data_IF_981806664941
#
_entry.id   IF_981806664941
#
_cell.length_a   1.000
_cell.length_b   1.000
_cell.length_c   1.000
_cell.angle_alpha   90.00
_cell.angle_beta   90.00
_cell.angle_gamma   90.00
#
_symmetry.space_group_name_H-M   'P 1'
#
loop_
_entity.id
_entity.type
_entity.pdbx_description
1 polymer ?
#
# COMPACT_ATOMS: atom_id res chain seq x y z
N UNK A 1 5.47 -0.64 71.99
CA UNK A 1 5.36 -1.74 70.63
C UNK A 1 4.48 -0.91 69.33
N UNK A 2 5.48 0.08 68.74
CA UNK A 2 4.37 0.33 67.25
C UNK A 2 5.36 -0.48 66.34
N UNK A 3 4.49 -1.03 65.55
CA UNK A 3 4.35 -2.10 64.37
C UNK A 3 4.55 -0.91 62.86
N UNK A 4 5.88 -1.16 62.39
CA UNK A 4 6.02 -0.22 61.53
C UNK A 4 6.26 -1.09 60.26
N UNK A 5 4.54 -0.89 59.55
CA UNK A 5 4.26 -1.55 58.22
C UNK A 5 5.03 -0.58 57.26
N UNK A 6 6.09 -1.38 56.61
CA UNK A 6 6.97 -1.03 55.27
C UNK A 6 6.05 -1.53 54.11
N UNK A 7 5.15 -0.30 53.83
CA UNK A 7 4.64 -0.85 52.67
C UNK A 7 5.77 -0.36 51.22
N UNK A 8 6.41 -1.42 50.74
CA UNK A 8 6.86 -1.10 49.28
C UNK A 8 5.92 -1.29 48.20
N UNK A 9 5.62 0.17 47.87
CA UNK A 9 5.31 0.35 46.28
C UNK A 9 6.18 -0.15 45.42
N UNK A 10 6.22 -1.18 44.81
CA UNK A 10 6.66 -1.31 43.48
C UNK A 10 6.27 -0.89 42.60
N UNK A 11 6.62 0.64 42.32
CA UNK A 11 6.57 1.52 40.88
C UNK A 11 7.11 0.46 39.71
N UNK A 12 6.01 0.05 39.12
CA UNK A 12 6.38 -0.85 37.93
C UNK A 12 6.41 0.22 37.05
N UNK A 13 7.31 0.46 36.63
CA UNK A 13 7.88 1.33 35.26
C UNK A 13 6.85 1.16 34.22
N UNK A 14 6.33 1.96 34.24
CA UNK A 14 4.94 2.16 33.07
C UNK A 14 6.12 2.19 31.61
N UNK A 15 6.56 0.74 30.80
CA UNK A 15 7.07 0.89 29.97
C UNK A 15 6.35 1.95 28.91
N UNK A 16 6.84 3.11 28.45
CA UNK A 16 6.66 4.12 27.75
C UNK A 16 6.19 3.07 26.36
N UNK A 17 5.50 3.11 26.09
CA UNK A 17 5.05 2.58 24.86
C UNK A 17 5.30 3.28 23.88
N UNK A 18 6.47 2.95 22.84
CA UNK A 18 6.63 3.47 21.46
C UNK A 18 5.97 4.60 20.85
N UNK A 19 6.30 5.72 20.30
CA UNK A 19 5.30 6.63 19.35
C UNK A 19 6.01 6.21 17.90
N UNK A 20 5.22 5.78 16.97
CA UNK A 20 5.80 5.71 15.26
C UNK A 20 5.53 7.17 15.44
N UNK A 21 6.61 7.75 15.27
CA UNK A 21 6.92 9.71 14.68
C UNK A 21 7.10 9.45 13.31
N UNK A 22 7.40 8.44 12.59
CA UNK A 22 7.65 8.76 11.38
C UNK A 22 6.83 7.76 10.47
N UNK A 23 5.92 7.48 9.48
CA UNK A 23 5.89 7.12 8.78
C UNK A 23 6.65 6.54 7.45
N UNK A 24 6.89 5.16 7.50
CA UNK A 24 7.64 4.96 6.12
C UNK A 24 6.91 4.65 5.12
N UNK A 25 5.94 3.80 5.12
CA UNK A 25 5.10 3.08 4.21
C UNK A 25 4.14 2.59 4.63
N UNK A 26 2.69 2.44 3.73
CA UNK A 26 1.89 1.48 3.39
C UNK A 26 2.09 0.86 2.52
N UNK A 27 1.76 -0.79 2.77
CA UNK A 27 1.66 -1.92 1.47
C UNK A 27 -0.01 -2.51 1.59
N UNK A 28 -0.51 -2.75 0.31
CA UNK A 28 -1.41 -3.64 -0.01
C UNK A 28 -1.10 -4.75 0.24
N UNK A 29 -1.80 -5.77 1.24
CA UNK A 29 -1.79 -7.00 1.63
C UNK A 29 -2.76 -7.78 1.20
N UNK A 30 -3.19 -8.64 0.05
CA UNK A 30 -3.82 -9.55 -0.63
C UNK A 30 -3.79 -10.74 0.14
N UNK A 31 -4.83 -11.70 0.27
CA UNK A 31 -5.35 -13.00 0.50
C UNK A 31 -4.70 -13.77 -0.41
N UNK A 32 -3.68 -14.29 -0.90
CA UNK A 32 -3.70 -15.30 -1.87
C UNK A 32 -4.53 -16.23 -2.03
N UNK A 33 -5.60 -16.87 -1.41
CA UNK A 33 -6.55 -17.49 -1.22
C UNK A 33 -8.01 -16.81 -1.91
N UNK A 34 -8.22 -15.79 -1.22
CA UNK A 34 -8.90 -14.40 -1.86
C UNK A 34 -10.14 -14.62 -0.49
N UNK A 35 -10.03 -15.35 0.82
CA UNK A 35 -10.75 -16.03 1.39
C UNK A 35 -11.09 -14.14 2.04
N UNK A 36 -10.19 -13.90 2.58
CA UNK A 36 -10.24 -12.69 3.46
C UNK A 36 -10.19 -11.51 2.89
N UNK A 37 -10.74 -10.47 3.62
CA UNK A 37 -10.81 -8.95 2.64
C UNK A 37 -9.00 -8.61 2.81
N UNK A 38 -8.62 -7.76 1.66
CA UNK A 38 -7.45 -7.15 2.14
C UNK A 38 -7.25 -5.90 3.61
N UNK A 39 -5.93 -6.62 3.68
CA UNK A 39 -4.89 -5.48 4.65
C UNK A 39 -3.95 -4.36 4.16
N UNK A 40 -4.10 -4.25 4.95
CA UNK A 40 -2.50 -3.01 4.99
C UNK A 40 -1.42 -3.17 5.98
N UNK A 41 -0.34 -3.44 5.77
CA UNK A 41 1.11 -3.37 6.54
C UNK A 41 1.43 -2.05 6.41
N UNK A 42 0.84 -1.32 7.74
CA UNK A 42 2.23 0.17 7.67
C UNK A 42 3.47 -0.58 8.70
N UNK A 43 4.26 0.07 8.09
CA UNK A 43 6.05 0.14 8.43
C UNK A 43 5.72 1.58 8.42
N UNK A 44 6.68 1.78 10.07
CA UNK A 44 7.55 3.21 10.56
C UNK A 44 8.81 3.49 11.19
N UNK A 45 8.96 4.23 11.78
CA UNK A 45 9.91 4.67 12.47
C UNK A 45 9.37 4.93 13.98
N UNK A 46 10.45 4.79 14.85
CA UNK A 46 10.08 5.43 16.12
C UNK A 46 11.37 6.58 16.14
N UNK A 47 11.29 7.50 17.02
CA UNK A 47 12.13 8.72 17.39
C UNK A 47 13.57 7.81 17.27
N UNK A 48 13.87 7.01 18.20
CA UNK A 48 15.73 6.37 17.90
C UNK A 48 15.89 5.52 16.35
N UNK A 49 14.63 6.01 15.71
CA UNK A 49 15.48 5.01 14.53
C UNK A 49 14.71 3.92 14.22
N UNK A 50 14.46 3.07 15.44
CA UNK A 50 14.05 1.81 15.11
C UNK A 50 12.58 1.88 14.10
N UNK A 51 12.86 0.45 13.21
CA UNK A 51 11.74 0.48 12.61
C UNK A 51 10.70 -0.18 12.99
N UNK A 52 9.40 -0.20 12.64
CA UNK A 52 8.08 -0.90 13.00
C UNK A 52 7.67 -1.18 12.40
N UNK A 53 6.59 -2.61 12.43
CA UNK A 53 5.21 -2.72 11.66
C UNK A 53 4.40 -3.55 12.20
N UNK A 54 3.11 -3.00 11.57
CA UNK A 54 1.83 -3.94 11.60
C UNK A 54 0.89 -4.31 10.99
N UNK A 55 0.33 -5.15 11.09
CA UNK A 55 -0.76 -5.17 9.92
C UNK A 55 -2.43 -5.16 10.70
N UNK A 56 -3.38 -4.43 9.91
CA UNK A 56 -4.71 -4.11 9.82
C UNK A 56 -5.69 -4.43 8.75
N UNK A 57 -6.94 -4.69 8.90
CA UNK A 57 -7.71 -5.40 7.72
C UNK A 57 -7.81 -3.44 7.56
N UNK A 58 -8.36 -3.44 6.05
CA UNK A 58 -8.64 -2.45 5.25
C UNK A 58 -10.22 -2.57 5.14
N UNK A 59 -10.07 -1.37 6.22
CA UNK A 59 -11.57 -1.11 6.09
C UNK A 59 -12.02 0.47 5.15
N UNK A 60 -13.35 -0.06 4.29
CA UNK A 60 -13.05 0.84 3.25
C UNK A 60 -14.20 2.15 4.27
N UNK A 61 -14.23 3.74 4.06
CA UNK A 61 -14.84 4.78 4.58
C UNK A 61 -16.18 4.60 4.31
N UNK A 62 -17.05 4.20 4.99
CA UNK A 62 -18.12 5.38 4.92
C UNK A 62 -18.79 6.34 4.12
N UNK A 63 -18.81 6.13 2.59
CA UNK A 63 -19.12 7.15 1.84
C UNK A 63 -20.23 8.19 2.65
N UNK A 64 -19.74 9.29 2.72
CA UNK A 64 -20.82 10.15 3.45
C UNK A 64 -22.05 10.34 2.13
N UNK A 65 -23.68 10.25 2.40
CA UNK A 65 -24.45 9.94 1.01
C UNK A 65 -24.76 10.85 0.18
N UNK A 66 -23.72 12.07 -0.06
CA UNK A 66 -23.84 13.22 -0.55
C UNK A 66 -23.15 12.61 -1.68
N UNK A 67 -23.60 13.27 -2.81
CA UNK A 67 -23.40 12.88 -4.67
C UNK A 67 -22.20 14.06 -4.44
N UNK A 68 -20.85 13.59 -4.11
CA UNK A 68 -19.82 14.29 -4.41
C UNK A 68 -19.02 12.86 -5.17
N UNK A 69 -18.51 13.24 -6.57
CA UNK A 69 -18.05 12.59 -7.25
C UNK A 69 -16.20 12.01 -6.57
N UNK A 70 -16.09 12.36 -5.65
CA UNK A 70 -14.39 12.50 -4.96
C UNK A 70 -14.74 12.54 -3.60
N UNK A 71 -14.22 11.87 -2.85
CA UNK A 71 -14.45 11.48 -1.13
C UNK A 71 -12.72 11.36 -0.97
N UNK A 72 -12.24 12.15 -0.24
CA UNK A 72 -10.81 11.90 0.40
C UNK A 72 -10.98 11.45 1.73
N UNK A 73 -10.69 10.30 2.12
CA UNK A 73 -10.57 10.03 3.75
C UNK A 73 -8.80 9.84 4.23
N UNK A 74 -9.03 10.83 5.37
CA UNK A 74 -8.00 10.30 6.04
C UNK A 74 -8.21 9.64 7.21
N UNK A 75 -7.52 8.75 8.05
CA UNK A 75 -7.29 8.52 9.29
C UNK A 75 -6.41 8.48 9.62
N UNK A 76 -5.53 9.01 10.87
CA UNK A 76 -4.64 8.59 11.69
C UNK A 76 -4.51 7.59 12.32
N UNK A 77 -3.13 7.23 11.64
CA UNK A 77 -2.69 5.61 12.22
C UNK A 77 -2.08 5.46 13.73
N UNK A 78 -2.86 5.32 14.74
CA UNK A 78 -1.96 5.55 16.03
C UNK A 78 -1.22 4.00 16.29
N UNK A 79 -0.08 3.96 16.49
CA UNK A 79 0.84 2.82 17.02
C UNK A 79 0.73 2.22 17.68
N UNK A 80 0.20 3.26 18.98
CA UNK A 80 0.40 2.99 20.56
C UNK A 80 -0.12 2.19 20.62
N UNK A 81 -1.25 1.92 20.40
CA UNK A 81 -2.79 1.31 20.79
C UNK A 81 -2.31 -0.52 19.66
N UNK A 82 -1.72 -0.83 18.94
CA UNK A 82 -2.04 -1.89 18.14
C UNK A 82 -0.32 -2.45 18.65
N UNK A 83 -0.79 -4.06 18.20
CA UNK A 83 0.49 -4.78 18.83
C UNK A 83 1.45 -5.03 17.48
N UNK A 84 2.45 -3.90 17.58
CA UNK A 84 3.52 -3.96 16.18
C UNK A 84 4.66 -5.19 16.75
N UNK A 85 5.36 -5.40 15.79
CA UNK A 85 6.64 -5.89 15.81
C UNK A 85 7.83 -5.36 15.19
N UNK A 86 8.62 -4.84 16.30
CA UNK A 86 10.25 -4.36 16.31
C UNK A 86 10.89 -5.41 14.55
N UNK A 87 10.96 -4.55 13.68
CA UNK A 87 11.89 -5.10 12.32
C UNK A 87 13.09 -5.62 12.95
N UNK A 88 14.52 -4.97 13.82
CA UNK A 88 15.36 -5.22 14.18
C UNK A 88 16.44 -4.37 13.28
N UNK A 89 15.71 -3.53 12.59
CA UNK A 89 16.20 -2.49 11.49
C UNK A 89 16.12 -0.85 12.07
N UNK A 90 17.60 -0.55 11.54
CA UNK A 90 17.11 1.28 11.84
C UNK A 90 17.15 2.01 10.74
N UNK A 91 16.58 3.20 11.12
CA UNK A 91 16.65 4.79 9.49
C UNK A 91 16.36 4.10 8.32
N UNK A 92 15.11 2.98 8.61
CA UNK A 92 14.39 2.62 7.12
C UNK A 92 14.26 4.01 6.03
N UNK A 93 14.60 4.20 5.20
CA UNK A 93 14.09 5.15 3.92
C UNK A 93 13.08 4.86 3.47
N UNK A 94 12.58 3.24 2.59
CA UNK A 94 11.91 3.02 2.43
C UNK A 94 11.66 1.88 2.32
N UNK A 95 10.87 0.45 1.78
CA UNK A 95 10.35 -0.81 1.71
C UNK A 95 9.94 -0.53 0.68
N UNK A 96 9.89 -2.37 0.43
CA UNK A 96 8.79 -2.68 -1.48
C UNK A 96 8.36 -4.09 -0.56
N UNK A 97 7.40 -4.64 -0.40
CA UNK A 97 6.72 -6.12 -0.48
C UNK A 97 6.25 -6.85 -1.94
N UNK A 98 6.71 -7.51 -1.99
CA UNK A 98 6.40 -8.87 -2.42
C UNK A 98 5.31 -9.63 -2.03
N UNK A 99 4.30 -9.47 -2.46
CA UNK A 99 2.98 -10.29 -2.22
C UNK A 99 2.96 -11.50 -2.76
N UNK A 100 3.93 -11.87 -3.36
CA UNK A 100 4.10 -13.70 -4.04
C UNK A 100 4.58 -14.68 -3.23
N UNK A 101 5.95 -14.19 -2.41
CA UNK A 101 6.48 -14.55 -1.51
C UNK A 101 6.58 -14.38 -0.53
N UNK A 102 5.52 -12.60 0.11
CA UNK A 102 5.44 -12.36 1.38
C UNK A 102 6.92 -11.88 2.05
N UNK A 103 7.57 -11.52 0.75
CA UNK A 103 9.05 -10.89 1.27
C UNK A 103 9.04 -8.47 1.75
N UNK A 104 9.54 -8.76 2.37
CA UNK A 104 9.64 -7.08 2.81
C UNK A 104 10.70 -6.99 2.67
N UNK A 105 11.34 -6.12 1.40
CA UNK A 105 12.94 -4.95 0.92
C UNK A 105 12.94 -4.32 2.06
N UNK A 106 13.53 -4.21 3.38
CA UNK A 106 13.32 -2.93 3.96
C UNK A 106 14.86 -2.31 3.43
N UNK A 107 15.04 -1.05 2.98
CA UNK A 107 16.14 -0.23 2.76
C UNK A 107 16.41 0.50 4.03
N UNK A 108 17.31 1.06 4.29
CA UNK A 108 17.65 1.22 5.30
C UNK A 108 19.63 2.46 5.34
N UNK A 109 19.63 3.61 5.38
CA UNK A 109 20.92 3.96 6.18
C UNK A 109 21.85 3.55 7.22
N UNK A 110 23.41 3.16 6.69
CA UNK A 110 23.97 3.18 7.75
C UNK A 110 24.28 4.78 8.61
N UNK A 111 25.65 4.34 9.31
CA UNK A 111 26.02 6.15 9.88
C UNK A 111 27.04 6.61 8.91
N UNK A 112 27.38 5.87 7.48
CA UNK A 112 28.18 6.13 7.05
C UNK A 112 27.34 6.74 5.44
N UNK A 113 26.22 6.62 5.50
CA UNK A 113 25.16 7.12 4.70
C UNK A 113 24.95 6.00 3.06
N UNK A 114 25.77 4.52 4.15
CA UNK A 114 25.61 3.94 2.40
C UNK A 114 24.21 2.85 2.90
N UNK A 115 23.35 2.21 1.92
CA UNK A 115 22.17 1.53 1.51
C UNK A 115 22.30 0.36 1.73
N UNK A 116 21.84 -0.04 2.72
CA UNK A 116 21.51 -1.35 3.10
C UNK A 116 20.11 -2.06 2.81
N UNK A 117 19.86 -3.30 2.19
CA UNK A 117 18.89 -4.02 2.23
C UNK A 117 18.69 -5.00 3.07
N UNK A 118 17.85 -5.32 3.80
CA UNK A 118 17.48 -6.52 4.79
C UNK A 118 16.03 -7.16 4.00
N UNK A 119 16.36 -8.18 3.51
CA UNK A 119 15.05 -9.13 2.68
C UNK A 119 14.31 -9.97 4.07
N UNK A 120 13.00 -9.76 4.39
CA UNK A 120 12.54 -10.36 5.70
C UNK A 120 11.23 -10.96 5.24
N UNK A 121 11.45 -12.28 5.41
CA UNK A 121 9.98 -12.94 5.41
C UNK A 121 8.95 -12.41 6.06
N UNK A 122 7.70 -11.84 6.04
CA UNK A 122 6.28 -12.16 6.53
C UNK A 122 5.76 -13.11 7.06
N UNK A 123 5.53 -13.55 7.99
CA UNK A 123 4.52 -14.21 8.40
C UNK A 123 3.18 -14.04 9.29
N UNK A 124 1.97 -15.07 9.14
CA UNK A 124 1.15 -14.65 10.28
C UNK A 124 0.54 -13.41 9.56
N UNK A 125 0.48 -12.93 8.52
CA UNK A 125 -0.14 -12.03 7.68
C UNK A 125 -1.79 -12.01 7.61
N UNK A 126 -2.51 -13.24 7.71
CA UNK A 126 -3.75 -13.15 8.23
C UNK A 126 -4.34 -14.24 9.43
N UNK A 127 -3.85 -13.57 10.50
CA UNK A 127 -4.44 -14.84 11.79
C UNK A 127 -5.59 -14.90 12.10
N UNK A 128 -5.90 -16.73 12.17
CA UNK A 128 -7.15 -16.76 12.67
C UNK A 128 -7.30 -16.03 13.88
N UNK A 129 -8.82 -16.41 14.40
CA UNK A 129 -9.27 -15.86 15.68
C UNK A 129 -8.82 -16.16 17.15
N UNK A 130 -7.98 -17.47 17.02
CA UNK A 130 -6.48 -17.94 17.95
C UNK A 130 -5.50 -17.61 18.12
N UNK A 131 -4.93 -16.94 16.94
CA UNK A 131 -3.07 -17.14 16.70
C UNK A 131 -3.20 -15.75 17.27
N UNK A 132 -1.88 -15.38 17.69
CA UNK A 132 -1.12 -14.40 17.59
C UNK A 132 -1.61 -13.53 16.57
N UNK A 133 -1.88 -11.89 17.56
CA UNK A 133 -2.04 -10.96 16.28
C UNK A 133 -0.89 -10.14 15.99
N UNK A 134 0.12 -10.28 16.33
CA UNK A 134 1.38 -10.34 16.15
C UNK A 134 2.26 -10.80 14.58
N UNK A 135 2.33 -9.81 13.92
CA UNK A 135 3.24 -9.62 12.89
C UNK A 135 4.52 -10.26 12.93
N UNK A 136 4.83 -12.07 12.10
CA UNK A 136 6.09 -12.61 12.39
C UNK A 136 7.00 -12.34 11.03
N UNK A 137 8.11 -12.40 11.58
CA UNK A 137 9.26 -11.45 10.52
C UNK A 137 10.42 -12.68 10.87
N UNK A 138 11.22 -12.80 9.85
CA UNK A 138 12.76 -13.48 9.81
C UNK A 138 13.51 -13.04 8.69
N UNK A 139 14.76 -13.08 9.39
CA UNK A 139 16.08 -12.11 8.00
C UNK A 139 16.08 -13.46 7.21
N UNK A 140 16.02 -12.87 5.93
CA UNK A 140 16.48 -14.08 5.14
C UNK A 140 17.92 -13.63 4.67
N UNK A 141 18.07 -12.32 4.36
CA UNK A 141 19.46 -11.91 3.77
C UNK A 141 19.49 -10.23 3.80
N UNK A 142 20.96 -9.81 3.67
CA UNK A 142 21.34 -8.69 4.42
C UNK A 142 22.44 -8.17 3.34
N UNK A 143 22.59 -6.91 2.46
CA UNK A 143 23.67 -6.90 1.76
C UNK A 143 23.30 -5.34 1.40
N UNK A 144 25.19 -4.87 0.73
CA UNK A 144 24.75 -3.39 0.87
C UNK A 144 24.38 -3.34 -0.34
N UNK A 145 23.38 -2.25 -1.15
CA UNK A 145 23.19 -1.68 -2.10
C UNK A 145 23.94 -1.40 -3.20
N UNK A 146 23.86 -1.58 -4.60
CA UNK A 146 24.67 -1.23 -5.26
C UNK A 146 24.53 0.03 -5.95
N UNK A 147 25.48 0.57 -5.72
CA UNK A 147 25.37 2.47 -5.76
C UNK A 147 24.76 3.15 -7.11
N UNK A 148 23.99 2.77 -8.44
CA UNK A 148 23.50 3.01 -9.39
C UNK A 148 22.14 3.19 -8.77
N UNK A 149 21.78 2.90 -7.55
CA UNK A 149 20.45 2.67 -6.97
C UNK A 149 20.19 4.58 -6.15
N UNK A 150 21.81 4.78 -5.67
CA UNK A 150 21.43 6.48 -5.41
C UNK A 150 20.82 7.23 -5.80
N UNK A 151 20.42 7.44 -7.28
CA UNK A 151 19.94 7.90 -8.08
C UNK A 151 18.84 7.60 -8.63
N UNK A 152 17.87 7.07 -7.82
CA UNK A 152 16.69 6.30 -8.23
C UNK A 152 15.71 6.43 -6.73
N UNK A 153 14.38 6.72 -6.71
CA UNK A 153 13.92 7.72 -6.00
C UNK A 153 12.26 7.36 -6.25
N UNK A 154 11.37 7.86 -4.97
CA UNK A 154 10.58 7.04 -5.45
C UNK A 154 9.96 5.30 -5.75
N UNK A 155 10.84 4.43 -5.04
CA UNK A 155 10.32 3.27 -5.64
C UNK A 155 8.79 2.42 -5.06
N UNK A 156 7.98 1.97 -5.90
CA UNK A 156 6.68 1.43 -5.68
C UNK A 156 6.26 0.32 -6.07
N UNK A 157 5.67 -0.82 -5.32
CA UNK A 157 5.38 -1.77 -6.01
C UNK A 157 3.79 -1.71 -6.11
N UNK A 158 3.59 -2.37 -7.57
CA UNK A 158 2.21 -2.56 -7.92
C UNK A 158 1.56 -3.87 -7.71
N UNK A 159 1.02 -4.31 -6.66
CA UNK A 159 0.52 -5.55 -6.18
C UNK A 159 -0.71 -6.59 -7.27
N UNK A 160 -0.90 -5.34 -8.30
CA UNK A 160 -1.76 -6.41 -9.03
C UNK A 160 -0.86 -6.46 -10.89
N UNK A 161 0.40 -5.84 -11.30
CA UNK A 161 0.95 -6.16 -12.20
C UNK A 161 2.36 -6.53 -11.95
N UNK A 162 2.46 -7.28 -10.54
CA UNK A 162 3.88 -7.43 -10.23
C UNK A 162 5.19 -7.17 -10.55
N UNK A 163 4.62 -5.94 -10.82
CA UNK A 163 6.09 -4.91 -10.81
C UNK A 163 6.48 -3.91 -9.89
N UNK A 164 7.87 -3.13 -10.14
CA UNK A 164 8.48 -2.13 -9.07
C UNK A 164 8.19 -1.20 -9.85
N UNK A 165 7.96 0.09 -9.27
CA UNK A 165 8.19 1.33 -10.42
C UNK A 165 9.56 1.94 -9.64
N UNK A 166 10.06 2.74 -10.22
CA UNK A 166 11.02 4.05 -9.19
C UNK A 166 11.57 5.49 -10.60
N UNK A 167 12.13 6.29 -10.00
CA UNK A 167 11.60 6.95 -10.82
C UNK A 167 13.39 7.60 -10.81
N UNK A 168 13.80 8.52 -12.05
CA UNK A 168 15.43 9.00 -12.04
C UNK A 168 14.95 10.33 -12.95
N UNK A 169 15.56 11.23 -12.26
CA UNK A 169 15.32 12.61 -12.63
C UNK A 169 16.89 13.25 -13.10
N UNK A 170 16.66 13.56 -14.70
CA UNK A 170 17.82 14.32 -15.33
C UNK A 170 17.78 15.93 -16.15
N UNK A 171 18.28 16.47 -16.15
CA UNK A 171 18.53 17.66 -16.96
C UNK A 171 16.76 18.23 -16.51
N UNK A 172 16.16 18.20 -15.97
CA UNK A 172 14.45 18.42 -15.84
C UNK A 172 13.53 17.70 -16.04
N UNK A 173 13.55 16.31 -16.64
CA UNK A 173 12.99 15.23 -17.18
C UNK A 173 12.99 14.23 -15.88
N UNK A 174 11.86 14.37 -15.41
CA UNK A 174 11.52 12.73 -14.64
C UNK A 174 11.16 11.47 -15.64
N UNK A 175 12.13 10.54 -15.33
CA UNK A 175 11.61 9.16 -15.88
C UNK A 175 11.21 8.01 -15.00
N UNK A 176 9.94 7.35 -15.18
CA UNK A 176 9.53 6.43 -14.29
C UNK A 176 10.06 4.89 -15.35
N UNK A 177 10.53 4.76 -14.54
CA UNK A 177 11.28 2.66 -15.07
C UNK A 177 10.42 1.67 -14.04
N UNK A 178 10.40 0.70 -14.87
CA UNK A 178 9.22 -0.68 -14.05
C UNK A 178 10.32 -1.76 -14.23
N UNK A 179 10.11 -2.69 -13.66
CA UNK A 179 11.14 -3.92 -13.32
C UNK A 179 9.65 -4.71 -12.74
N UNK A 180 9.98 -6.00 -13.30
CA UNK A 180 8.97 -7.15 -12.12
C UNK A 180 9.47 -7.66 -11.01
N UNK A 181 9.05 -7.67 -10.31
CA UNK A 181 9.21 -7.58 -8.78
C UNK A 181 10.23 -8.74 -8.62
N UNK A 182 10.17 -10.03 -9.37
CA UNK A 182 11.41 -10.97 -8.96
C UNK A 182 12.68 -10.62 -9.59
N UNK A 183 12.76 -9.45 -9.84
CA UNK A 183 14.29 -9.25 -10.49
C UNK A 183 14.51 -7.86 -9.64
N UNK A 184 14.13 -7.41 -8.48
CA UNK A 184 14.22 -6.72 -7.89
C UNK A 184 16.02 -7.00 -7.08
N UNK A 185 16.49 -7.69 -6.71
CA UNK A 185 17.40 -8.51 -6.42
C UNK A 185 18.64 -7.83 -7.27
N UNK A 186 17.94 -8.13 -8.42
CA UNK A 186 19.02 -7.74 -9.69
C UNK A 186 19.29 -6.35 -9.90
N UNK A 187 18.23 -5.82 -9.55
CA UNK A 187 18.25 -4.11 -9.72
C UNK A 187 19.21 -3.30 -8.52
N UNK A 188 19.26 -4.08 -6.72
CA UNK A 188 19.46 -3.36 -5.68
C UNK A 188 20.79 -3.90 -5.34
N UNK A 189 21.41 -5.16 -6.21
CA UNK A 189 22.72 -6.15 -5.89
C UNK A 189 23.32 -5.32 -7.39
N UNK A 190 23.30 -5.70 -8.33
CA UNK A 190 23.77 -5.50 -9.21
C UNK A 190 23.65 -4.49 -10.35
N UNK A 191 22.65 -3.73 -9.77
CA UNK A 191 22.67 -2.29 -10.15
C UNK A 191 21.58 -2.15 -11.57
N UNK A 192 21.54 -3.31 -11.71
CA UNK A 192 20.53 -3.56 -13.06
C UNK A 192 18.99 -2.33 -13.48
N UNK A 193 18.94 -2.14 -14.37
CA UNK A 193 18.01 -1.15 -14.61
C UNK A 193 17.05 -1.42 -14.98
N UNK A 194 15.56 -0.77 -14.75
CA UNK A 194 14.14 -1.18 -15.68
C UNK A 194 14.22 -0.52 -16.48
N UNK A 195 13.26 -0.95 -17.20
CA UNK A 195 12.52 -0.79 -18.73
C UNK A 195 11.77 0.87 -18.24
N UNK A 196 12.12 1.99 -18.87
CA UNK A 196 11.94 3.09 -19.39
C UNK A 196 9.92 2.66 -19.77
N UNK A 197 9.45 3.59 -19.08
CA UNK A 197 7.65 3.37 -19.01
C UNK A 197 7.48 5.06 -19.76
N UNK A 198 7.47 6.41 -18.82
CA UNK A 198 7.12 7.30 -19.21
C UNK A 198 7.80 8.34 -19.07
N UNK A 199 8.14 9.45 -19.59
CA UNK A 199 8.82 10.60 -19.34
C UNK A 199 8.06 11.80 -19.38
N UNK A 200 8.01 13.27 -17.91
CA UNK A 200 7.69 14.39 -18.06
C UNK A 200 8.71 15.17 -17.15
N UNK A 201 8.23 16.33 -17.37
CA UNK A 201 8.93 17.44 -16.63
C UNK A 201 8.66 17.45 -15.59
N UNK A 202 10.13 17.78 -14.77
CA UNK A 202 9.65 17.48 -13.25
C UNK A 202 8.84 18.85 -12.50
N UNK A 203 8.08 19.38 -12.92
CA UNK A 203 6.98 19.96 -12.32
C UNK A 203 5.92 18.93 -11.66
N UNK A 204 5.91 17.56 -11.63
CA UNK A 204 5.36 16.63 -10.64
C UNK A 204 6.25 16.17 -10.34
N UNK A 205 5.92 15.76 -8.97
CA UNK A 205 6.40 14.57 -7.81
C UNK A 205 5.56 13.11 -8.62
N UNK A 206 6.29 12.20 -9.05
CA UNK A 206 5.85 10.70 -8.93
C UNK A 206 5.41 10.45 -7.51
N UNK A 207 4.23 10.13 -7.54
CA UNK A 207 3.49 9.20 -6.27
C UNK A 207 3.63 7.98 -6.13
N UNK A 208 3.35 6.94 -7.75
CA UNK A 208 2.82 5.77 -7.88
C UNK A 208 2.72 5.07 -8.74
N UNK A 209 2.47 3.77 -8.74
CA UNK A 209 1.57 2.96 -9.98
C UNK A 209 0.82 1.73 -9.17
N UNK A 210 -0.66 2.03 -9.42
CA UNK A 210 -1.30 1.30 -9.07
C UNK A 210 -2.10 0.71 -9.83
N UNK A 211 -2.34 -1.24 -10.33
CA UNK A 211 -3.55 -1.55 -11.08
C UNK A 211 -3.18 -0.44 -12.47
N UNK A 212 -2.31 -0.20 -13.15
CA UNK A 212 -1.71 0.24 -14.35
C UNK A 212 -2.01 1.49 -14.20
N UNK A 213 -2.35 2.45 -13.03
CA UNK A 213 -2.92 3.32 -12.68
C UNK A 213 -1.45 4.29 -13.00
N UNK A 214 -1.08 5.56 -13.18
CA UNK A 214 0.16 6.05 -12.55
C UNK A 214 -0.31 7.62 -11.76
N UNK A 215 0.28 7.98 -10.59
CA UNK A 215 -0.22 8.71 -9.99
C UNK A 215 0.94 9.79 -9.62
N UNK A 216 0.68 11.47 -10.05
CA UNK A 216 1.77 12.05 -9.95
C UNK A 216 1.35 13.34 -9.46
N UNK A 217 1.87 14.63 -8.31
CA UNK A 217 1.13 15.22 -7.90
C UNK A 217 2.07 16.40 -8.08
N UNK A 218 1.53 17.37 -7.94
CA UNK A 218 2.08 19.33 -7.92
C UNK A 218 1.80 19.32 -6.45
N UNK A 219 2.31 20.23 -6.14
CA UNK A 219 2.27 20.55 -4.55
C UNK A 219 2.50 22.36 -4.69
N UNK A 220 0.86 22.90 -4.21
CA UNK A 220 1.42 24.51 -4.29
C UNK A 220 0.83 25.04 -2.51
N UNK A 221 1.54 25.89 -2.49
CA UNK A 221 1.20 26.18 -0.64
C UNK A 221 -0.09 26.01 -0.60
N UNK A 222 -1.55 26.31 -0.64
CA UNK A 222 -2.99 26.01 -0.52
C UNK A 222 -3.79 25.17 -1.13
N UNK A 223 -3.12 24.30 -2.14
CA UNK A 223 -3.52 23.34 -3.11
C UNK A 223 -2.37 21.63 -3.02
N UNK A 224 -2.85 21.03 -3.07
CA UNK A 224 -2.44 19.60 -3.76
C UNK A 224 -3.17 19.50 -5.11
N UNK A 225 -2.60 19.31 -6.05
CA UNK A 225 -3.31 18.72 -7.59
C UNK A 225 -2.45 17.04 -7.65
N UNK A 226 -3.68 16.47 -7.69
CA UNK A 226 -3.40 14.69 -7.97
C UNK A 226 -3.63 14.64 -9.23
N UNK A 227 -2.78 13.89 -10.26
CA UNK A 227 -2.87 13.68 -11.41
C UNK A 227 -2.95 11.75 -11.75
N UNK A 228 -3.72 11.54 -12.52
CA UNK A 228 -4.15 10.14 -13.01
C UNK A 228 -4.23 10.05 -13.84
N UNK A 229 -3.50 8.89 -14.70
CA UNK A 229 -3.58 8.25 -15.88
C UNK A 229 -3.37 7.06 -16.18
N UNK A 230 -3.66 6.74 -17.28
CA UNK A 230 -3.07 5.08 -17.58
C UNK A 230 -1.94 4.52 -17.99
N UNK A 231 -1.00 3.93 -17.75
CA UNK A 231 0.54 3.82 -18.26
C UNK A 231 0.29 3.38 -19.48
N UNK A 232 -0.67 2.00 -19.82
CA UNK A 232 -1.31 2.01 -21.36
C UNK A 232 -1.30 2.66 -22.05
N UNK A 233 -1.60 3.60 -21.86
CA UNK A 233 -1.86 5.15 -22.57
C UNK A 233 -0.76 6.17 -22.45
N UNK A 234 0.17 5.82 -22.90
CA UNK A 234 1.38 6.72 -22.60
C UNK A 234 1.59 8.06 -23.88
N UNK A 235 0.59 8.28 -24.22
CA UNK A 235 0.26 9.37 -25.49
C UNK A 235 0.04 10.86 -24.55
N UNK A 236 0.51 12.01 -24.40
CA UNK A 236 0.11 13.19 -24.34
C UNK A 236 -0.93 13.85 -24.02
N UNK A 237 -1.60 13.34 -25.11
CA UNK A 237 -2.89 13.44 -25.41
C UNK A 237 -4.49 13.46 -25.17
N UNK A 238 -3.95 12.63 -24.26
CA UNK A 238 -5.22 11.05 -23.67
C UNK A 238 -5.39 11.56 -22.08
N UNK A 239 -7.12 11.50 -21.87
CA UNK A 239 -7.63 12.23 -20.78
C UNK A 239 -6.39 12.02 -19.37
N UNK A 240 -6.29 12.70 -18.95
CA UNK A 240 -5.52 12.35 -17.45
C UNK A 240 -6.77 13.19 -16.53
N UNK A 241 -7.04 12.78 -15.31
CA UNK A 241 -8.12 13.07 -14.45
C UNK A 241 -7.04 13.42 -13.43
N UNK A 242 -7.46 14.78 -12.82
CA UNK A 242 -6.95 15.62 -11.87
C UNK A 242 -8.02 15.52 -10.54
N UNK A 243 -7.71 15.56 -9.59
CA UNK A 243 -8.33 15.92 -8.53
C UNK A 243 -7.37 16.82 -7.53
N UNK A 244 -8.21 17.56 -7.67
CA UNK A 244 -7.37 19.58 -6.79
C UNK A 244 -8.01 19.41 -5.36
N UNK A 245 -7.22 19.67 -4.16
CA UNK A 245 -7.20 19.43 -2.85
C UNK A 245 -6.90 20.94 -2.48
N UNK A 246 -7.09 21.46 -1.18
CA UNK A 246 -7.15 22.94 -0.72
C UNK A 246 -6.51 22.42 0.73
N UNK A 247 -5.84 23.01 1.17
CA UNK A 247 -5.00 22.75 2.43
C UNK A 247 -5.97 23.99 3.77
N UNK A 248 -6.49 23.40 4.59
CA UNK A 248 -7.18 24.85 5.97
C UNK A 248 -5.52 24.83 6.33
N UNK A 249 -5.59 26.05 6.41
CA UNK A 249 -4.38 26.98 6.86
C UNK A 249 -3.77 26.06 7.75
N UNK A 250 -4.61 25.51 8.60
CA UNK A 250 -4.20 24.99 10.30
C UNK A 250 -4.34 23.38 10.56
N UNK A 251 -4.32 22.43 9.53
CA UNK A 251 -3.89 21.56 9.02
C UNK A 251 -2.00 21.22 9.00
N UNK A 252 -1.90 20.87 9.82
CA UNK A 252 -0.41 20.27 10.20
C UNK A 252 -0.17 19.34 8.81
N UNK A 253 0.70 19.93 7.77
CA UNK A 253 1.10 19.51 6.72
C UNK A 253 0.45 18.57 6.34
N UNK A 254 -1.07 18.78 5.29
CA UNK A 254 -1.40 16.82 4.92
C UNK A 254 -0.15 16.46 3.72
N UNK A 255 0.19 15.79 4.67
CA UNK A 255 1.59 14.41 4.08
C UNK A 255 1.30 14.00 2.74
N UNK A 256 1.89 13.60 1.95
CA UNK A 256 1.90 12.74 0.96
C UNK A 256 0.79 11.78 1.08
N UNK A 257 0.16 11.09 0.05
CA UNK A 257 -1.05 10.33 0.20
C UNK A 257 -0.01 9.02 0.51
N UNK A 258 -0.01 8.03 0.96
CA UNK A 258 0.15 6.88 1.06
C UNK A 258 -0.44 5.81 0.61
N UNK A 259 -1.42 5.65 0.08
CA UNK A 259 -2.04 4.78 -0.70
C UNK A 259 -3.34 5.93 -1.46
N UNK A 260 -3.29 5.45 -2.43
CA UNK A 260 -4.31 5.71 -3.53
C UNK A 260 -5.44 4.97 -3.93
N UNK A 261 -6.51 4.84 -4.14
CA UNK A 261 -7.22 3.73 -4.42
C UNK A 261 -8.39 4.37 -5.51
N UNK A 262 -8.36 4.11 -7.37
CA UNK A 262 -9.32 4.49 -7.78
C UNK A 262 -10.23 3.49 -7.86
N UNK A 263 -11.70 4.10 -7.83
CA UNK A 263 -12.64 2.82 -7.93
C UNK A 263 -13.60 2.76 -9.25
N UNK A 264 -13.69 1.56 -9.45
CA UNK A 264 -15.70 1.66 -10.55
C UNK A 264 -15.50 2.61 -11.45
N UNK A 265 -16.12 3.15 -11.89
CA UNK A 265 -16.00 4.42 -12.98
C UNK A 265 -14.80 4.86 -13.41
N UNK A 266 -14.22 5.96 -12.33
CA UNK A 266 -13.58 6.53 -12.70
C UNK A 266 -12.33 5.86 -12.76
N UNK A 267 -11.92 4.32 -12.63
CA UNK A 267 -11.13 3.65 -13.10
C UNK A 267 -11.26 3.18 -14.75
N UNK A 268 -12.51 3.11 -15.31
CA UNK A 268 -12.64 2.97 -16.41
C UNK A 268 -12.46 3.98 -17.31
N UNK A 269 -13.08 4.90 -16.92
CA UNK A 269 -12.40 6.54 -17.39
C UNK A 269 -10.61 6.76 -17.74
N UNK A 270 -10.25 6.47 -17.00
CA UNK A 270 -8.59 6.69 -16.60
C UNK A 270 -7.90 4.97 -17.72
N UNK A 271 -8.53 3.95 -17.50
CA UNK A 271 -8.59 2.73 -18.76
C UNK A 271 -8.75 3.35 -19.94
N UNK A 272 -9.86 3.65 -20.10
CA UNK A 272 -10.07 3.80 -21.52
C UNK A 272 -10.58 4.58 -22.27
N UNK A 273 -10.55 5.76 -21.73
CA UNK A 273 -10.59 7.24 -21.80
C UNK A 273 -11.81 7.36 -22.62
N UNK A 274 -11.90 8.42 -24.05
CA UNK A 274 -13.29 8.55 -24.40
C UNK A 274 -14.33 7.40 -24.56
N UNK A 275 -13.65 6.13 -25.09
CA UNK A 275 -14.06 4.61 -25.12
C UNK A 275 -14.63 4.24 -23.76
N UNK A 276 -14.51 4.99 -22.45
CA UNK A 276 -15.04 4.18 -21.48
C UNK A 276 -16.70 3.92 -21.39
N UNK A 277 -17.47 2.99 -21.57
CA UNK A 277 -18.50 2.70 -20.99
C UNK A 277 -18.63 2.51 -19.61
N UNK A 278 -20.04 2.93 -19.26
CA UNK A 278 -20.63 2.61 -17.55
C UNK A 278 -21.28 1.53 -17.46
N UNK A 279 -21.64 0.63 -18.55
CA UNK A 279 -22.44 -0.39 -18.64
C UNK A 279 -21.53 -1.46 -18.86
N UNK A 280 -20.67 -1.43 -19.98
CA UNK A 280 -19.21 -2.36 -19.78
C UNK A 280 -18.61 -2.34 -18.44
N UNK A 281 -18.51 -1.19 -17.96
CA UNK A 281 -18.02 -1.29 -16.84
C UNK A 281 -18.18 -1.91 -15.92
N UNK A 282 -19.43 -1.37 -15.31
CA UNK A 282 -20.15 -2.11 -14.34
C UNK A 282 -20.71 -3.83 -14.56
N UNK A 283 -20.44 -4.44 -16.16
CA UNK A 283 -20.89 -5.79 -16.09
C UNK A 283 -19.24 -6.70 -15.81
N UNK A 284 -18.11 -6.02 -16.31
CA UNK A 284 -16.96 -6.35 -15.76
C UNK A 284 -16.19 -6.29 -14.65
N UNK A 285 -16.93 -5.26 -13.84
CA UNK A 285 -16.69 -5.46 -12.41
C UNK A 285 -17.66 -6.38 -11.43
N UNK A 286 -18.95 -7.06 -12.16
CA UNK A 286 -19.81 -7.96 -11.58
C UNK A 286 -19.46 -8.95 -11.81
N UNK A 287 -18.82 -8.99 -13.48
CA UNK A 287 -17.82 -10.32 -13.66
C UNK A 287 -16.95 -11.27 -12.91
N UNK A 288 -16.14 -9.85 -12.24
CA UNK A 288 -14.96 -9.91 -11.45
C UNK A 288 -14.96 -10.25 -10.10
N UNK A 289 -16.53 -9.70 -9.56
CA UNK A 289 -16.90 -10.07 -8.30
C UNK A 289 -17.13 -11.63 -8.16
N UNK A 290 -17.97 -12.01 -9.08
CA UNK A 290 -18.35 -13.29 -9.65
C UNK A 290 -16.91 -14.23 -9.23
N UNK A 291 -15.86 -13.70 -10.10
CA UNK A 291 -15.02 -14.93 -10.38
C UNK A 291 -14.03 -15.03 -9.12
N UNK A 292 -14.00 -13.51 -7.90
CA UNK A 292 -13.31 -13.34 -6.78
C UNK A 292 -14.66 -14.20 -5.61
N UNK A 293 -15.53 -14.21 -6.17
CA UNK A 293 -16.70 -14.98 -4.83
C UNK A 293 -17.31 -14.10 -4.04
N UNK A 294 -16.98 -12.84 -4.19
CA UNK A 294 -17.79 -12.13 -3.73
C UNK A 294 -19.12 -12.05 -3.83
N UNK A 295 -19.83 -12.39 -4.96
CA UNK A 295 -21.27 -12.27 -5.38
C UNK A 295 -21.74 -13.65 -5.36
N UNK A 296 -22.28 -14.21 -4.79
CA UNK A 296 -22.83 -15.90 -5.34
C UNK A 296 -23.58 -15.52 -6.73
N UNK A 297 -23.33 -16.40 -7.61
CA UNK A 297 -23.84 -16.98 -8.82
C UNK A 297 -25.32 -17.19 -8.11
N UNK A 298 -26.67 -16.31 -8.79
CA UNK A 298 -27.79 -16.48 -8.33
C UNK A 298 -28.16 -17.30 -9.19
N UNK A 299 -27.80 -18.31 -10.09
CA UNK A 299 -28.07 -19.51 -9.92
C UNK A 299 -28.98 -20.93 -9.15
N UNK A 300 -28.19 -20.27 -7.53
CA UNK A 300 -28.28 -21.52 -6.14
C UNK A 300 -29.99 -21.45 -6.06
N UNK A 301 -30.34 -20.34 -6.74
CA UNK A 301 -32.47 -20.53 -6.28
C UNK A 301 -32.93 -21.40 -7.38
N UNK A 302 -32.21 -21.49 -8.59
CA UNK A 302 -32.71 -22.47 -9.58
C UNK A 302 -32.58 -23.92 -9.32
N UNK A 303 -31.37 -24.16 -8.69
CA UNK A 303 -31.08 -25.29 -8.34
C UNK A 303 -31.79 -25.93 -7.09
N UNK A 304 -32.01 -24.83 -6.05
CA UNK A 304 -32.26 -25.13 -5.08
C UNK A 304 -34.43 -25.85 -5.05
N UNK A 305 -34.50 -24.83 -6.04
CA UNK A 305 -36.14 -24.73 -6.08
C UNK A 305 -36.36 -26.34 -7.15
N UNK A 306 -35.01 -26.53 -7.97
CA UNK A 306 -35.26 -28.04 -8.96
C UNK A 306 -34.96 -28.91 -7.50
N UNK A 307 -34.42 -28.71 -6.93
CA UNK A 307 -33.84 -29.51 -5.93
C UNK A 307 -35.47 -29.80 -4.77
N UNK A 308 -35.88 -28.96 -4.35
CA UNK A 308 -37.24 -29.23 -3.76
C UNK A 308 -38.71 -29.36 -4.41
N UNK A 309 -38.40 -29.00 -5.31
CA UNK A 309 -39.58 -29.96 -6.21
C UNK A 309 -39.56 -31.14 -6.13
N UNK A 310 -38.41 -32.15 -6.59
CA UNK A 310 -37.57 -33.17 -6.81
C UNK A 310 -37.87 -33.93 -5.56
N UNK A 311 -37.90 -33.64 -4.41
CA UNK A 311 -38.18 -34.17 -3.10
C UNK A 311 -39.93 -34.23 -2.65
N UNK A 312 -40.65 -33.06 -2.95
CA UNK A 312 -41.54 -33.16 -3.11
C UNK A 312 -42.16 -34.47 -3.68
N UNK A 313 -42.09 -34.52 -5.39
CA UNK A 313 -42.49 -35.16 -6.15
C UNK A 313 -42.35 -36.86 -5.70
N UNK A 314 -41.06 -36.98 -5.11
CA UNK A 314 -40.80 -38.57 -4.59
C UNK A 314 -41.55 -39.02 -3.05
N UNK A 315 -41.90 -37.83 -2.44
CA UNK A 315 -42.84 -38.08 -1.16
C UNK A 315 -43.77 -38.15 -1.59
#
# INVERSE_FOLDING_TARGET
MKLKSSITIMMEQQKSIPVCEYPVRLHLIRDPERRRPPRALYVGRLRNGQTVAFVEDLVAPRLPSFNRTSNIYSRLIDFRNRPHKYMNQYNTDFTLYDHIYQLLYLVNHDDKGRQHCAVLRLSNLFPGNTGSQTLGTSLIHDFIIHEANKVRNGWMEDPYSEEVYYTTTDNGVTTVHALPMNRILSAFKDGSAGRKIISYSTDRTFLGVLGGVLYSQVLKYDHTTIFMRSIANSSTSLPAMSCGFTHQWNAENPGTPYLMIVRDWDYCQIRDGPLADPRTCLQEREQWMLTVGLKANSPDMLFGALLIVLIILVT
#
